data_IF_280014937688
#
_entry.id   IF_280014937688
#
_cell.length_a   1.000
_cell.length_b   1.000
_cell.length_c   1.000
_cell.angle_alpha   90.00
_cell.angle_beta   90.00
_cell.angle_gamma   90.00
#
_symmetry.space_group_name_H-M   'P 1'
#
loop_
_entity.id
_entity.type
_entity.pdbx_description
1 polymer ?
#
# COMPACT_ATOMS: atom_id res chain seq x y z
N UNK A 1 -9.30 -10.06 -3.71
CA UNK A 1 -8.64 -9.04 -4.41
C UNK A 1 -9.96 -8.29 -5.68
N UNK A 2 -10.34 -9.37 -6.99
CA UNK A 2 -11.02 -9.44 -7.67
C UNK A 2 -12.72 -8.62 -7.00
N UNK A 3 -12.78 -9.91 -6.22
CA UNK A 3 -14.12 -9.37 -5.02
C UNK A 3 -14.20 -7.59 -4.66
N UNK A 4 -13.12 -7.23 -4.21
CA UNK A 4 -13.06 -6.24 -3.93
C UNK A 4 -12.86 -5.11 -4.84
N UNK A 5 -12.07 -5.02 -5.73
CA UNK A 5 -11.90 -4.35 -7.27
C UNK A 5 -13.71 -3.82 -7.79
N UNK A 6 -14.16 -5.27 -8.11
CA UNK A 6 -15.42 -5.15 -8.66
C UNK A 6 -15.97 -4.17 -7.27
N UNK A 7 -16.39 -4.48 -6.23
CA UNK A 7 -17.14 -3.69 -5.44
C UNK A 7 -16.86 -1.82 -5.03
N UNK A 8 -15.24 -1.44 -5.72
CA UNK A 8 -14.98 -0.54 -5.66
C UNK A 8 -14.97 0.19 -7.16
N UNK A 9 -15.56 -0.84 -8.43
CA UNK A 9 -16.30 -0.32 -9.52
C UNK A 9 -15.39 -0.13 -10.14
N UNK A 10 -13.99 -1.52 -10.50
CA UNK A 10 -13.14 -1.53 -11.22
C UNK A 10 -13.82 -2.64 -11.79
N UNK A 11 -13.57 -2.58 -13.65
CA UNK A 11 -14.04 -3.67 -14.39
C UNK A 11 -13.36 -4.81 -14.50
N UNK A 12 -14.20 -5.89 -14.14
CA UNK A 12 -12.97 -7.37 -13.56
C UNK A 12 -13.53 -8.59 -14.40
N UNK A 13 -14.15 -8.08 -15.49
CA UNK A 13 -15.23 -9.34 -16.64
C UNK A 13 -14.28 -10.07 -17.40
N UNK A 14 -12.43 -9.44 -17.81
CA UNK A 14 -11.75 -10.06 -18.43
C UNK A 14 -10.69 -10.62 -17.52
N UNK A 15 -10.27 -10.01 -16.14
CA UNK A 15 -8.92 -10.37 -14.84
C UNK A 15 -9.36 -11.78 -14.49
N UNK A 16 -8.22 -12.43 -14.96
CA UNK A 16 -7.48 -13.82 -13.93
C UNK A 16 -7.10 -13.57 -12.91
N UNK A 17 -6.75 -14.38 -12.02
CA UNK A 17 -6.06 -14.62 -10.55
C UNK A 17 -4.46 -13.70 -10.43
N UNK A 18 -4.18 -13.72 -11.74
CA UNK A 18 -2.86 -13.08 -11.73
C UNK A 18 -3.15 -11.55 -11.40
N UNK A 19 -3.87 -10.94 -12.48
CA UNK A 19 -4.19 -9.51 -12.39
C UNK A 19 -4.38 -9.36 -10.85
N UNK A 20 -5.54 -9.87 -10.35
CA UNK A 20 -6.22 -9.14 -9.11
C UNK A 20 -5.32 -8.22 -8.45
N UNK A 21 -4.39 -8.67 -7.46
CA UNK A 21 -3.37 -7.52 -7.18
C UNK A 21 -3.37 -6.20 -7.57
N UNK A 22 -3.03 -6.34 -9.10
CA UNK A 22 -3.04 -5.02 -9.48
C UNK A 22 -4.22 -4.17 -9.70
N UNK A 23 -5.19 -4.80 -10.36
CA UNK A 23 -6.20 -4.45 -10.38
C UNK A 23 -6.79 -3.51 -9.50
N UNK A 24 -6.79 -4.24 -8.32
CA UNK A 24 -7.32 -3.49 -7.24
C UNK A 24 -6.78 -2.34 -6.72
N UNK A 25 -4.61 -2.48 -6.98
CA UNK A 25 -4.28 -1.65 -6.56
C UNK A 25 -4.33 -0.22 -7.11
N UNK A 26 -4.47 -0.37 -8.53
CA UNK A 26 -4.46 0.85 -9.28
C UNK A 26 -5.92 1.41 -9.07
N UNK A 27 -6.96 0.96 -8.21
CA UNK A 27 -8.68 1.25 -8.18
C UNK A 27 -8.40 1.90 -7.28
N UNK A 28 -7.86 1.75 -6.41
CA UNK A 28 -7.19 2.60 -4.76
C UNK A 28 -6.84 3.82 -5.40
N UNK A 29 -5.34 3.60 -6.17
CA UNK A 29 -4.69 4.53 -7.17
C UNK A 29 -5.54 5.64 -7.38
N UNK A 30 -6.31 5.74 -8.55
CA UNK A 30 -7.34 6.23 -8.45
C UNK A 30 -8.04 7.43 -7.64
N UNK A 31 -8.51 6.33 -6.60
CA UNK A 31 -9.23 7.16 -5.58
C UNK A 31 -8.49 8.12 -4.86
N UNK A 32 -6.94 7.50 -4.60
CA UNK A 32 -6.62 8.95 -3.84
C UNK A 32 -5.90 10.22 -4.67
N UNK A 33 -5.65 9.70 -5.99
CA UNK A 33 -5.39 10.59 -7.24
C UNK A 33 -7.28 11.98 -7.06
N UNK A 34 -8.27 11.37 -7.15
CA UNK A 34 -9.56 11.87 -7.62
C UNK A 34 -9.69 13.12 -6.12
N UNK A 35 -9.50 11.97 -5.05
CA UNK A 35 -9.58 12.33 -3.51
C UNK A 35 -8.42 13.65 -3.35
N UNK A 36 -7.74 14.08 -4.25
CA UNK A 36 -6.84 14.75 -3.56
C UNK A 36 -5.66 14.50 -3.00
N UNK A 37 -5.55 12.94 -2.38
CA UNK A 37 -4.11 12.88 -1.72
C UNK A 37 -3.10 12.87 -2.18
N UNK A 38 -2.33 13.31 -1.10
CA UNK A 38 -0.79 13.52 -1.61
C UNK A 38 -0.25 12.34 -2.07
N UNK A 39 0.81 12.64 -3.21
CA UNK A 39 1.33 11.17 -3.70
C UNK A 39 2.85 11.16 -3.01
N UNK A 40 2.13 9.91 -1.53
CA UNK A 40 3.02 9.40 -0.87
C UNK A 40 3.72 9.92 -0.12
N UNK A 41 4.69 9.07 0.71
CA UNK A 41 5.21 9.68 2.15
C UNK A 41 5.80 10.91 1.60
N UNK A 42 6.87 11.50 0.50
CA UNK A 42 7.96 12.27 -0.16
C UNK A 42 7.05 13.91 0.03
N UNK A 43 5.55 13.33 -0.48
CA UNK A 43 4.27 14.63 -0.39
C UNK A 43 3.82 15.50 0.94
N UNK A 44 4.55 13.94 2.00
CA UNK A 44 3.65 14.24 3.33
C UNK A 44 5.53 15.28 4.21
N UNK A 45 5.96 14.88 3.59
CA UNK A 45 7.54 15.62 4.30
C UNK A 45 8.38 14.75 4.73
N UNK A 46 8.07 13.42 4.61
CA UNK A 46 8.93 11.97 4.98
C UNK A 46 10.06 12.37 3.79
N UNK A 47 11.57 12.06 4.31
CA UNK A 47 12.48 11.48 3.51
C UNK A 47 12.94 9.81 3.59
N UNK A 48 13.75 8.95 2.57
CA UNK A 48 13.89 8.06 2.95
C UNK A 48 15.34 7.85 3.94
N UNK A 49 15.55 8.43 4.49
CA UNK A 49 16.47 8.71 5.91
C UNK A 49 15.33 8.62 7.09
N UNK A 50 14.49 8.80 6.52
CA UNK A 50 13.22 8.45 7.80
C UNK A 50 12.95 7.17 8.25
N UNK A 51 13.30 5.85 7.09
CA UNK A 51 12.79 4.38 6.81
C UNK A 51 12.88 3.72 8.09
N UNK A 52 14.51 4.09 8.73
CA UNK A 52 15.01 3.28 10.30
C UNK A 52 14.22 3.88 11.38
N UNK A 53 13.50 4.86 11.23
CA UNK A 53 12.78 5.19 12.10
C UNK A 53 11.40 4.73 12.44
N UNK A 54 10.74 4.81 10.76
CA UNK A 54 9.70 3.99 10.69
C UNK A 54 9.16 2.81 10.76
N UNK A 55 10.14 2.17 10.50
CA UNK A 55 10.25 0.69 10.79
C UNK A 55 10.29 0.39 12.38
N UNK A 56 10.76 0.86 13.02
CA UNK A 56 11.33 0.65 14.28
C UNK A 56 10.22 1.07 15.31
N UNK A 57 9.08 2.20 14.75
CA UNK A 57 8.07 2.55 15.43
C UNK A 57 6.77 1.42 14.74
N UNK A 58 6.89 0.62 13.89
CA UNK A 58 6.01 0.28 13.59
C UNK A 58 6.26 -1.39 14.18
N UNK A 59 7.44 -1.92 14.29
CA UNK A 59 7.46 -3.32 14.81
C UNK A 59 7.10 -3.76 15.81
N UNK A 60 6.79 -2.67 17.04
CA UNK A 60 6.25 -3.13 18.55
C UNK A 60 4.51 -3.37 18.25
N UNK A 61 3.81 -2.73 17.23
CA UNK A 61 2.56 -2.41 16.82
C UNK A 61 1.91 -4.10 16.45
N UNK A 62 2.35 -4.81 17.12
CA UNK A 62 1.57 -6.76 16.78
C UNK A 62 0.41 -6.49 16.92
N UNK A 63 -0.31 -5.87 17.74
CA UNK A 63 -1.99 -5.97 17.35
C UNK A 63 -2.24 -6.01 16.27
N UNK A 64 -1.47 -4.48 15.81
CA UNK A 64 -2.01 -4.13 14.03
C UNK A 64 -1.73 -5.35 12.77
N UNK A 65 0.03 -5.51 13.32
CA UNK A 65 0.48 -6.22 12.06
C UNK A 65 -0.11 -7.74 12.10
N UNK A 66 0.00 -8.18 13.35
CA UNK A 66 -0.60 -9.50 13.15
C UNK A 66 -2.00 -9.92 12.32
N UNK A 67 -2.60 -8.71 11.93
CA UNK A 67 -4.11 -9.25 11.08
C UNK A 67 -3.64 -9.49 9.35
N UNK A 68 -2.37 -9.23 9.26
CA UNK A 68 -2.13 -9.27 8.10
C UNK A 68 -1.66 -10.60 7.18
N UNK A 69 -2.18 -11.07 6.36
CA UNK A 69 -2.32 -12.37 5.88
C UNK A 69 -0.92 -12.55 5.75
N UNK A 70 -0.22 -12.02 5.29
CA UNK A 70 1.66 -11.83 4.96
C UNK A 70 2.12 -11.36 6.51
N UNK A 71 3.34 -12.47 7.28
CA UNK A 71 4.18 -11.89 7.73
C UNK A 71 5.34 -10.95 7.16
N UNK A 72 5.04 -9.61 7.95
CA UNK A 72 6.15 -8.33 7.29
C UNK A 72 7.26 -8.45 8.61
N UNK A 73 8.48 -8.38 8.36
CA UNK A 73 9.78 -8.05 9.06
C UNK A 73 10.08 -6.77 8.74
N UNK A 74 10.96 -6.66 9.49
CA UNK A 74 11.98 -5.21 9.45
C UNK A 74 11.97 -4.63 8.07
N UNK A 75 12.47 -5.58 6.94
CA UNK A 75 13.18 -5.63 5.92
C UNK A 75 12.05 -5.13 4.61
N UNK A 76 11.01 -5.92 5.00
CA UNK A 76 9.84 -5.86 4.34
C UNK A 76 8.80 -4.58 4.71
N UNK A 77 9.07 -4.23 5.95
CA UNK A 77 8.67 -3.01 6.06
C UNK A 77 9.47 -1.60 5.04
N UNK A 78 10.98 -1.78 5.58
CA UNK A 78 11.68 -0.77 5.04
C UNK A 78 11.48 -0.56 3.24
N UNK A 79 11.08 -1.94 2.44
CA UNK A 79 10.84 -1.99 1.16
C UNK A 79 9.57 -1.19 0.93
N UNK A 80 8.46 -1.39 1.88
CA UNK A 80 7.13 -0.96 1.64
C UNK A 80 6.90 0.78 1.52
N UNK A 81 8.18 1.10 2.92
CA UNK A 81 8.52 2.60 3.12
C UNK A 81 9.19 3.06 1.86
N UNK A 82 9.98 2.75 1.31
CA UNK A 82 10.98 3.08 0.10
C UNK A 82 9.86 3.61 -1.06
N UNK A 83 9.20 1.74 -1.13
CA UNK A 83 8.07 1.97 -2.47
C UNK A 83 6.90 3.18 -2.61
N UNK A 84 6.45 3.71 -0.72
CA UNK A 84 5.46 4.54 -0.52
C UNK A 84 6.10 5.82 -0.44
N UNK A 85 7.26 6.28 -0.68
CA UNK A 85 7.98 7.70 -1.26
C UNK A 85 6.87 8.12 -2.07
N UNK A 86 6.50 7.43 -3.40
CA UNK A 86 6.16 7.93 -4.51
C UNK A 86 4.82 6.88 -4.60
N UNK A 87 3.74 7.18 -4.43
CA UNK A 87 2.92 6.23 -4.46
C UNK A 87 2.01 6.26 -6.27
N UNK A 88 2.39 6.92 -6.41
CA UNK A 88 2.39 6.98 -8.06
C UNK A 88 2.71 7.86 -9.50
#
# INVERSE_FOLDING_TARGET
HLKAAEALGADVSRAGPAEAGRILADRIREFMQRLGTPNGLRAVGYRSEDIPVLVEGTLPQRRVTSISPRPAGAEDLARMFEEAMTAW
#
